data_IF_980193193688
#
_entry.id   IF_980193193688
#
_cell.length_a   1.000
_cell.length_b   1.000
_cell.length_c   1.000
_cell.angle_alpha   90.00
_cell.angle_beta   90.00
_cell.angle_gamma   90.00
#
_symmetry.space_group_name_H-M   'P 1'
#
loop_
_entity.id
_entity.type
_entity.pdbx_description
1 polymer ?
#
# COMPACT_ATOMS: atom_id res chain seq x y z
N UNK A 1 -10.87 -14.10 -8.74
CA UNK A 1 -9.91 -12.65 -8.34
C UNK A 1 -8.38 -13.03 -8.72
N UNK A 2 -8.33 -12.25 -9.49
CA UNK A 2 -6.68 -12.00 -9.96
C UNK A 2 -5.11 -11.59 -9.26
N UNK A 3 -4.59 -12.18 -8.57
CA UNK A 3 -3.43 -11.47 -7.53
C UNK A 3 -2.60 -10.86 -8.45
N UNK A 4 -2.15 -9.70 -8.48
CA UNK A 4 -1.11 -8.93 -9.26
C UNK A 4 -0.26 -8.45 -7.97
N UNK A 5 1.17 -8.94 -7.57
CA UNK A 5 2.36 -8.06 -6.80
C UNK A 5 2.90 -7.20 -7.60
N UNK A 6 2.69 -6.32 -6.71
CA UNK A 6 2.96 -5.03 -6.90
C UNK A 6 4.57 -5.18 -6.07
N UNK A 7 5.78 -4.93 -7.46
CA UNK A 7 7.14 -5.16 -6.96
C UNK A 7 7.56 -3.38 -6.10
N UNK A 8 8.23 -3.24 -5.21
CA UNK A 8 8.57 -2.27 -4.14
C UNK A 8 10.12 -2.23 -4.58
N UNK A 9 10.08 -2.08 -5.57
CA UNK A 9 11.82 -1.78 -6.13
C UNK A 9 13.02 -1.51 -5.01
N UNK A 10 13.02 -1.99 -3.68
CA UNK A 10 14.00 -1.92 -2.50
C UNK A 10 13.40 -1.20 -1.46
N UNK A 11 12.32 -0.43 -2.00
CA UNK A 11 11.75 0.79 -1.12
C UNK A 11 10.89 0.02 0.36
N UNK A 12 11.03 0.08 1.71
CA UNK A 12 10.40 -0.38 2.99
C UNK A 12 8.77 0.15 2.77
N UNK A 13 8.62 0.53 2.27
CA UNK A 13 6.85 0.79 2.21
C UNK A 13 5.99 1.10 0.26
N UNK A 14 4.75 0.66 0.27
CA UNK A 14 4.33 0.95 -1.31
C UNK A 14 4.26 2.38 -1.10
N UNK A 15 4.35 2.87 -2.27
CA UNK A 15 4.40 4.50 -2.29
C UNK A 15 2.76 4.55 -3.75
N UNK A 16 2.59 5.77 -3.65
CA UNK A 16 1.43 5.91 -4.46
C UNK A 16 1.95 5.49 -6.58
N UNK A 17 3.37 5.49 -6.47
CA UNK A 17 4.02 5.67 -7.72
C UNK A 17 3.91 3.95 -8.24
N UNK A 18 4.27 3.20 -7.21
CA UNK A 18 4.03 1.42 -7.48
C UNK A 18 2.26 1.40 -8.11
N UNK A 19 2.10 1.69 -7.34
CA UNK A 19 0.20 1.59 -7.29
C UNK A 19 0.17 2.00 -8.65
N UNK A 20 0.42 3.54 -9.64
CA UNK A 20 -0.06 3.62 -10.62
C UNK A 20 0.63 2.95 -12.05
N UNK A 21 2.13 2.30 -11.54
CA UNK A 21 2.84 1.78 -12.52
C UNK A 21 1.95 0.30 -12.44
N UNK A 22 1.66 -0.46 -11.57
CA UNK A 22 0.87 -1.75 -11.90
C UNK A 22 -0.54 -1.74 -12.06
N UNK A 23 -1.15 -0.24 -11.90
CA UNK A 23 -2.57 -0.13 -12.62
C UNK A 23 -2.24 -0.01 -13.73
N UNK A 24 -1.39 0.48 -14.78
CA UNK A 24 -1.01 1.37 -15.95
C UNK A 24 -0.71 0.06 -16.88
N UNK A 25 0.06 -1.36 -15.95
CA UNK A 25 0.14 -2.45 -16.79
C UNK A 25 -0.76 -3.42 -16.78
N UNK A 26 -1.74 -3.09 -15.72
CA UNK A 26 -3.19 -4.08 -14.93
C UNK A 26 -4.02 -3.21 -14.58
N UNK A 27 -5.22 -2.73 -15.37
CA UNK A 27 -6.45 -2.49 -14.67
C UNK A 27 -6.62 -3.51 -13.04
N UNK A 28 -6.34 -2.38 -12.29
CA UNK A 28 -6.46 -3.55 -10.37
C UNK A 28 -7.65 -2.19 -9.82
N UNK A 29 -8.64 -3.56 -9.24
CA UNK A 29 -9.85 -3.11 -9.08
C UNK A 29 -9.89 -2.76 -7.41
N UNK A 30 -8.63 -2.80 -6.66
CA UNK A 30 -8.36 -3.19 -4.90
C UNK A 30 -6.95 -2.97 -4.58
N UNK A 31 -6.64 -2.32 -3.86
CA UNK A 31 -5.28 -2.86 -3.13
C UNK A 31 -5.23 -3.36 -2.01
N UNK A 32 -4.35 -4.02 -1.21
CA UNK A 32 -3.92 -4.92 -0.27
C UNK A 32 -2.51 -4.52 0.29
N UNK A 33 -2.63 -3.38 1.23
CA UNK A 33 -1.27 -3.36 2.17
C UNK A 33 -1.28 -3.56 3.49
N UNK A 34 0.00 -4.09 3.96
CA UNK A 34 0.15 -4.06 5.56
C UNK A 34 0.90 -2.77 6.28
N UNK A 35 0.30 -2.48 7.42
CA UNK A 35 0.91 -1.07 8.35
C UNK A 35 1.31 -1.86 9.36
N UNK A 36 1.69 -1.72 10.10
CA UNK A 36 3.39 -2.17 9.95
C UNK A 36 3.15 -2.82 8.88
N UNK A 37 3.82 -3.34 7.93
CA UNK A 37 4.12 -4.75 6.76
C UNK A 37 5.02 -5.81 7.80
N UNK A 38 4.70 -7.06 6.83
CA UNK A 38 5.15 -8.34 7.73
C UNK A 38 5.23 -8.94 6.22
N UNK A 39 7.28 -9.32 6.65
CA UNK A 39 7.76 -9.31 7.62
C UNK A 39 8.72 -8.25 8.55
N UNK A 40 9.15 -7.18 7.75
CA UNK A 40 9.61 -5.82 7.47
C UNK A 40 9.27 -4.75 8.68
N UNK A 41 8.18 -5.20 9.49
CA UNK A 41 7.71 -4.23 10.43
C UNK A 41 7.66 -2.62 9.74
N UNK A 42 7.50 -2.67 8.38
CA UNK A 42 8.20 -0.81 7.78
C UNK A 42 6.20 -0.40 8.15
N UNK A 43 6.22 1.04 8.57
CA UNK A 43 5.30 2.03 8.93
C UNK A 43 5.22 2.77 7.26
N UNK A 44 4.16 2.91 6.84
CA UNK A 44 3.71 4.31 5.67
C UNK A 44 3.51 5.16 6.64
N UNK A 45 4.39 6.38 6.24
CA UNK A 45 4.67 7.64 6.68
C UNK A 45 3.16 8.43 6.53
N UNK A 46 2.63 8.97 7.60
CA UNK A 46 1.11 9.75 7.49
C UNK A 46 0.86 10.68 5.66
N UNK A 47 1.36 10.66 5.41
CA UNK A 47 1.59 11.71 4.27
C UNK A 47 1.88 10.75 3.25
N UNK A 48 2.61 9.42 2.64
CA UNK A 48 2.87 8.91 1.73
C UNK A 48 1.78 8.00 1.53
N UNK A 49 0.95 7.75 3.01
CA UNK A 49 -0.03 6.56 3.12
C UNK A 49 -1.30 7.88 2.13
N UNK A 50 -1.17 9.07 2.96
CA UNK A 50 -2.28 9.96 2.45
C UNK A 50 -2.63 10.00 0.93
N UNK A 51 -1.11 10.51 0.08
CA UNK A 51 -0.57 10.05 -1.04
C UNK A 51 -1.51 8.44 -1.79
N UNK A 52 -1.33 7.37 -1.58
CA UNK A 52 -1.53 6.51 -1.86
C UNK A 52 -3.03 6.13 -2.02
N UNK A 53 -3.57 6.42 -0.81
CA UNK A 53 -5.59 6.75 -0.78
C UNK A 53 -5.71 7.72 -1.55
N UNK A 54 -5.28 8.49 -1.85
CA UNK A 54 -5.60 9.38 -3.11
C UNK A 54 -5.67 9.19 -3.98
N UNK A 55 -4.40 8.66 -4.80
CA UNK A 55 -4.14 8.17 -5.94
C UNK A 55 -4.61 6.99 -6.47
N UNK A 56 -5.77 6.15 -5.17
CA UNK A 56 -6.55 4.96 -5.62
C UNK A 56 -7.62 5.59 -5.72
N UNK A 57 -8.06 6.20 -4.45
CA UNK A 57 -9.04 7.51 -5.17
C UNK A 57 -9.64 7.78 -6.79
N UNK A 58 -8.55 8.40 -7.18
CA UNK A 58 -8.18 8.84 -8.16
C UNK A 58 -8.24 7.73 -9.46
N UNK A 59 -7.98 6.73 -9.39
CA UNK A 59 -7.51 5.52 -10.28
C UNK A 59 -9.35 4.59 -10.19
N UNK A 60 -9.94 4.54 -9.11
CA UNK A 60 -11.21 3.51 -8.84
C UNK A 60 -10.84 2.60 -8.41
N UNK A 61 -9.61 2.34 -7.15
CA UNK A 61 -9.61 1.47 -6.77
C UNK A 61 -9.59 1.61 -5.00
N UNK A 62 -10.34 0.42 -5.09
CA UNK A 62 -10.59 -0.35 -3.59
C UNK A 62 -8.91 -0.12 -2.66
N UNK A 63 -9.18 0.24 -1.16
CA UNK A 63 -7.89 0.20 -0.76
C UNK A 63 -8.94 -0.36 0.65
N UNK A 64 -7.66 -1.25 0.81
CA UNK A 64 -7.54 -2.54 2.08
C UNK A 64 -6.37 -2.19 2.95
N UNK A 65 -6.38 -1.69 4.24
CA UNK A 65 -4.93 -1.48 4.87
C UNK A 65 -5.28 -2.82 5.93
N UNK A 66 -4.62 -3.76 6.17
CA UNK A 66 -4.13 -4.73 7.17
C UNK A 66 -3.45 -3.72 7.92
N UNK A 67 -4.06 -3.84 9.26
CA UNK A 67 -3.44 -3.34 10.89
C UNK A 67 -3.51 -3.65 11.73
N UNK A 68 -3.54 -5.33 11.87
CA UNK A 68 -3.10 -6.15 12.73
C UNK A 68 -2.03 -5.99 13.75
N UNK A 69 -1.04 -5.73 13.38
CA UNK A 69 0.21 -5.31 14.07
C UNK A 69 -0.24 -3.64 14.71
N UNK A 70 -1.25 -3.00 14.30
CA UNK A 70 -1.10 -1.53 15.44
C UNK A 70 -1.27 -1.94 16.59
N UNK A 71 -1.73 -2.71 17.10
CA UNK A 71 -1.47 -2.88 18.27
C UNK A 71 -0.62 -3.07 19.24
N UNK A 72 0.88 -3.73 18.52
CA UNK A 72 1.73 -3.96 19.04
C UNK A 72 3.07 -2.42 18.60
N UNK A 73 2.93 -2.03 17.62
CA UNK A 73 3.33 -0.38 17.19
C UNK A 73 3.10 0.37 18.60
N UNK A 74 4.05 0.12 19.62
CA UNK A 74 4.24 1.75 20.55
C UNK A 74 5.09 3.03 20.05
N UNK A 75 4.35 4.03 19.36
CA UNK A 75 4.82 4.94 19.13
C UNK A 75 5.80 5.52 20.12
N UNK A 76 7.04 4.94 19.75
CA UNK A 76 8.66 5.46 20.33
C UNK A 76 8.67 7.01 20.17
#
# INVERSE_FOLDING_TARGET
IEIVEIELDGDAYLHAEHLKAAHREKELKGVLFASPANPTGAIIPADELSALVTTAQELGISVISDEIYHRLAYAA
#
